data_IF_025056007076
#
_entry.id   IF_025056007076
#
_cell.length_a   1.000
_cell.length_b   1.000
_cell.length_c   1.000
_cell.angle_alpha   90.00
_cell.angle_beta   90.00
_cell.angle_gamma   90.00
#
_symmetry.space_group_name_H-M   'P 1'
#
loop_
_entity.id
_entity.type
_entity.pdbx_description
1 polymer ?
#
# COMPACT_ATOMS: atom_id res chain seq x y z
N UNK A 1 -2.50 0.44 -24.14
CA UNK A 1 -2.13 1.90 -24.18
C UNK A 1 -0.76 2.13 -23.45
N UNK A 2 -0.39 1.66 -21.98
CA UNK A 2 0.78 1.72 -21.44
C UNK A 2 1.68 0.82 -22.08
N UNK A 3 1.67 -0.35 -22.61
CA UNK A 3 2.73 -1.08 -23.68
C UNK A 3 3.02 -0.80 -25.13
N UNK A 4 2.40 0.13 -25.40
CA UNK A 4 3.39 0.95 -26.76
C UNK A 4 4.42 1.73 -26.37
N UNK A 5 3.94 2.44 -25.06
CA UNK A 5 4.75 3.94 -25.52
C UNK A 5 6.10 3.74 -24.96
N UNK A 6 6.37 2.31 -23.93
CA UNK A 6 7.73 2.18 -23.45
C UNK A 6 8.76 1.34 -24.06
N UNK A 7 8.25 0.57 -25.25
CA UNK A 7 9.30 -0.29 -25.96
C UNK A 7 10.26 -1.24 -25.19
N UNK A 8 10.08 -1.52 -24.23
CA UNK A 8 10.63 -2.01 -22.63
C UNK A 8 10.46 -3.56 -23.09
N UNK A 9 10.84 -4.52 -22.97
CA UNK A 9 10.69 -6.22 -22.68
C UNK A 9 10.12 -6.12 -21.41
N UNK A 10 8.97 -6.79 -20.95
CA UNK A 10 8.23 -7.23 -19.61
C UNK A 10 9.56 -8.38 -19.02
N UNK A 11 10.14 -7.60 -18.22
CA UNK A 11 11.25 -8.25 -17.57
C UNK A 11 10.03 -8.98 -16.19
N UNK A 12 9.87 -10.01 -16.39
CA UNK A 12 9.16 -10.80 -15.10
C UNK A 12 10.58 -11.68 -14.24
N UNK A 13 10.01 -11.04 -13.08
CA UNK A 13 10.94 -11.32 -12.09
C UNK A 13 10.85 -12.97 -11.50
N UNK A 14 11.76 -13.74 -11.36
CA UNK A 14 11.55 -15.05 -10.84
C UNK A 14 12.63 -14.91 -9.51
N UNK A 15 12.09 -15.37 -8.72
CA UNK A 15 13.16 -15.46 -7.70
C UNK A 15 13.36 -16.83 -7.12
N UNK A 16 14.52 -16.84 -7.65
CA UNK A 16 15.02 -18.84 -7.39
C UNK A 16 16.29 -18.91 -6.43
N UNK A 17 16.63 -17.34 -5.69
CA UNK A 17 17.50 -17.42 -5.01
C UNK A 17 17.39 -16.24 -4.09
N UNK A 18 17.79 -16.48 -2.98
CA UNK A 18 17.66 -15.12 -1.86
C UNK A 18 19.11 -15.11 -1.55
N UNK A 19 19.76 -13.73 -1.60
CA UNK A 19 21.33 -13.62 -0.84
C UNK A 19 20.77 -12.64 0.88
N UNK A 20 20.58 -13.29 1.53
CA UNK A 20 21.04 -12.40 3.26
C UNK A 20 22.40 -12.21 4.07
N UNK A 21 22.21 -11.40 4.32
CA UNK A 21 23.44 -10.84 5.27
C UNK A 21 22.61 -10.90 6.79
N UNK A 22 23.50 -11.45 7.36
CA UNK A 22 23.01 -11.42 8.73
C UNK A 22 24.62 -11.36 9.57
N UNK A 23 24.47 -9.98 10.47
CA UNK A 23 25.84 -9.99 10.78
C UNK A 23 27.44 -10.16 10.01
N UNK A 24 27.24 -10.13 8.92
CA UNK A 24 28.43 -10.05 8.26
C UNK A 24 28.55 -11.48 7.72
N UNK A 25 28.02 -12.59 7.88
CA UNK A 25 27.81 -13.86 7.56
C UNK A 25 26.37 -13.82 5.64
N UNK A 26 27.34 -14.10 4.75
CA UNK A 26 26.81 -14.40 3.76
C UNK A 26 25.79 -15.96 3.84
N UNK A 27 24.48 -15.96 3.59
CA UNK A 27 23.97 -17.38 3.32
C UNK A 27 23.29 -16.81 1.55
N UNK A 28 23.47 -17.68 1.04
CA UNK A 28 22.57 -17.80 0.13
C UNK A 28 21.62 -18.99 -0.17
N UNK A 29 19.86 -18.92 -0.07
CA UNK A 29 19.02 -19.63 -0.25
C UNK A 29 19.09 -19.97 -1.84
N UNK A 30 18.99 -21.47 -1.86
CA UNK A 30 18.39 -22.12 -3.15
C UNK A 30 17.45 -22.91 -3.28
N UNK A 31 16.37 -23.26 -1.61
CA UNK A 31 16.10 -24.78 -2.03
C UNK A 31 14.29 -23.61 -1.84
N UNK A 32 13.72 -24.06 -2.84
CA UNK A 32 12.33 -22.86 -2.86
C UNK A 32 11.49 -23.08 -1.91
N UNK A 33 11.65 -23.72 -0.52
CA UNK A 33 11.33 -23.19 0.63
C UNK A 33 11.65 -22.20 1.49
N UNK A 34 12.84 -22.31 1.76
CA UNK A 34 13.50 -21.73 2.22
C UNK A 34 13.67 -20.06 1.61
N UNK A 35 13.58 -20.37 -0.06
CA UNK A 35 13.93 -18.77 -0.82
C UNK A 35 12.19 -17.62 -0.59
N UNK A 36 11.46 -19.13 -0.49
CA UNK A 36 9.66 -18.06 -0.35
C UNK A 36 10.15 -17.98 1.21
N UNK A 37 10.36 -18.51 2.33
CA UNK A 37 10.29 -17.93 3.75
C UNK A 37 11.33 -16.66 3.97
N UNK A 38 12.35 -16.78 3.20
CA UNK A 38 12.94 -15.55 3.62
C UNK A 38 12.77 -14.43 2.73
N UNK A 39 12.39 -14.52 1.55
CA UNK A 39 11.55 -13.81 1.15
C UNK A 39 10.25 -13.22 1.51
N UNK A 40 9.41 -13.49 2.30
CA UNK A 40 8.40 -13.31 2.76
C UNK A 40 8.86 -13.03 4.41
N UNK A 41 10.00 -12.87 4.85
CA UNK A 41 10.35 -12.46 6.41
C UNK A 41 11.00 -11.30 5.64
N UNK A 42 12.04 -11.21 4.81
CA UNK A 42 12.52 -10.04 3.93
C UNK A 42 11.09 -8.62 3.88
N UNK A 43 10.04 -9.51 2.87
CA UNK A 43 9.24 -8.29 3.07
C UNK A 43 8.29 -7.25 3.97
N UNK A 44 8.52 -8.46 5.32
CA UNK A 44 7.67 -7.92 5.89
C UNK A 44 8.39 -7.00 7.13
N UNK A 45 10.02 -7.39 7.32
CA UNK A 45 10.94 -6.83 7.88
C UNK A 45 11.55 -5.47 7.47
N UNK A 46 11.47 -5.50 5.52
CA UNK A 46 12.45 -4.12 4.97
C UNK A 46 12.16 -3.12 5.66
N UNK A 47 11.05 -2.39 6.04
CA UNK A 47 10.03 -1.30 6.52
C UNK A 47 11.16 -1.26 7.91
N UNK A 48 11.92 -2.01 8.69
CA UNK A 48 12.40 -1.66 10.01
C UNK A 48 11.20 -0.82 10.43
N UNK A 49 10.45 -1.05 10.81
CA UNK A 49 9.43 -0.06 11.26
C UNK A 49 8.75 -1.41 12.31
N UNK A 50 8.60 -1.08 13.34
CA UNK A 50 7.48 -1.73 14.27
C UNK A 50 6.29 -0.71 14.42
N UNK A 51 5.35 -0.99 14.18
CA UNK A 51 4.29 -0.13 14.07
C UNK A 51 3.72 0.19 15.79
N UNK A 52 4.42 1.41 16.45
CA UNK A 52 4.02 1.67 17.66
C UNK A 52 3.54 2.92 17.40
N UNK A 53 2.93 3.43 18.79
CA UNK A 53 2.67 4.75 18.86
C UNK A 53 3.75 5.69 18.98
N UNK A 54 3.99 7.37 18.32
CA UNK A 54 4.69 7.54 18.32
C UNK A 54 4.55 9.05 18.73
N UNK A 55 4.79 9.18 20.30
CA UNK A 55 5.04 10.01 21.21
C UNK A 55 5.67 12.28 20.17
N UNK A 56 4.44 12.43 20.23
CA UNK A 56 5.00 14.01 19.54
C UNK A 56 5.68 14.74 20.11
N UNK A 57 5.90 14.34 21.55
CA UNK A 57 6.67 14.82 22.83
C UNK A 57 8.41 14.73 22.51
N UNK A 58 8.47 13.33 22.25
CA UNK A 58 9.93 13.37 21.51
C UNK A 58 10.58 13.84 20.39
N UNK A 59 9.41 14.38 19.76
CA UNK A 59 9.85 14.96 18.60
C UNK A 59 9.54 16.56 18.81
N UNK A 60 10.32 17.27 18.50
CA UNK A 60 10.38 18.88 19.06
C UNK A 60 9.83 19.40 17.41
N UNK A 61 10.94 18.89 16.35
CA UNK A 61 11.14 19.11 15.36
C UNK A 61 9.67 19.29 14.86
N UNK A 62 8.51 18.69 14.54
CA UNK A 62 7.78 18.91 13.92
C UNK A 62 6.40 19.21 14.90
N UNK A 63 6.77 19.41 16.01
CA UNK A 63 5.60 20.27 16.90
C UNK A 63 4.49 21.22 16.12
N UNK A 64 5.55 22.32 15.64
CA UNK A 64 4.70 23.54 14.78
C UNK A 64 4.03 22.53 13.30
N UNK A 65 4.45 21.84 12.96
CA UNK A 65 4.07 21.61 11.55
C UNK A 65 2.33 20.72 11.91
N UNK A 66 2.46 19.82 13.45
CA UNK A 66 1.08 18.78 13.61
C UNK A 66 0.60 19.80 14.63
N UNK A 67 0.33 21.08 14.43
CA UNK A 67 -0.42 21.88 15.13
C UNK A 67 -1.82 21.86 14.43
N UNK A 68 -2.99 22.00 15.40
CA UNK A 68 -4.40 21.87 14.81
C UNK A 68 -4.04 23.70 13.89
N UNK A 69 -4.45 23.87 12.60
CA UNK A 69 -5.30 24.61 11.81
C UNK A 69 -6.25 25.72 12.91
N UNK A 70 -6.09 26.77 13.30
CA UNK A 70 -6.71 27.49 13.92
C UNK A 70 -8.22 27.87 13.40
N UNK A 71 -8.00 28.03 11.83
CA UNK A 71 -9.03 28.17 10.75
C UNK A 71 -9.94 26.67 10.31
N UNK A 72 -9.42 25.33 10.71
CA UNK A 72 -10.23 24.30 10.53
C UNK A 72 -11.00 23.90 11.82
N UNK A 73 -12.32 23.73 12.11
CA UNK A 73 -13.24 23.41 12.82
C UNK A 73 -12.83 21.79 13.09
N UNK A 74 -12.58 21.06 14.06
CA UNK A 74 -12.41 19.52 14.74
C UNK A 74 -13.70 18.90 13.85
N UNK A 75 -14.93 19.79 14.31
CA UNK A 75 -16.19 19.03 13.64
C UNK A 75 -16.81 18.64 12.04
N UNK A 76 -15.72 18.90 11.25
CA UNK A 76 -15.57 18.58 10.10
C UNK A 76 -15.48 17.44 9.34
N UNK A 77 -15.40 16.83 10.35
CA UNK A 77 -14.57 14.87 10.67
C UNK A 77 -15.74 14.12 10.86
N UNK A 78 -16.32 14.78 11.49
CA UNK A 78 -17.76 13.93 12.35
C UNK A 78 -18.40 13.10 11.52
N UNK A 79 -18.44 13.35 10.12
CA UNK A 79 -19.21 12.57 9.31
C UNK A 79 -18.14 11.18 8.61
N UNK A 80 -16.69 11.65 8.42
CA UNK A 80 -15.94 10.78 7.95
C UNK A 80 -15.49 9.10 8.39
N UNK A 81 -16.03 8.93 9.30
CA UNK A 81 -16.47 7.44 10.05
C UNK A 81 -17.99 7.23 10.20
N UNK A 82 -18.53 7.59 10.03
CA UNK A 82 -20.27 7.27 10.34
C UNK A 82 -20.54 6.06 8.95
N UNK A 83 -21.10 5.47 9.44
CA UNK A 83 -21.48 4.03 8.84
C UNK A 83 -22.42 4.60 7.66
N UNK A 84 -22.18 3.85 6.36
CA UNK A 84 -22.79 4.11 5.15
C UNK A 84 -24.36 3.03 5.26
N UNK A 85 -24.72 3.61 4.05
CA UNK A 85 -26.41 2.57 3.41
C UNK A 85 -25.92 2.29 2.42
N UNK A 86 -26.00 1.43 2.49
CA UNK A 86 -25.66 -0.57 1.88
C UNK A 86 -25.42 0.13 0.03
N UNK A 87 -26.73 0.24 -0.48
CA UNK A 87 -26.63 1.59 -1.62
C UNK A 87 -25.71 2.38 -2.02
N UNK A 88 -25.15 3.30 -1.38
CA UNK A 88 -23.73 3.88 -1.80
C UNK A 88 -22.63 3.50 -1.77
N UNK A 89 -22.82 1.93 -0.64
CA UNK A 89 -21.68 1.45 -0.92
C UNK A 89 -21.28 0.63 -2.16
N UNK A 90 -22.43 0.02 -2.85
CA UNK A 90 -22.37 -0.81 -3.94
C UNK A 90 -22.25 0.05 -5.28
N UNK A 91 -22.69 1.31 -4.86
CA UNK A 91 -22.45 1.98 -6.01
C UNK A 91 -20.77 2.63 -6.37
N UNK A 92 -20.33 3.15 -4.98
CA UNK A 92 -19.04 3.11 -4.77
C UNK A 92 -18.13 2.28 -5.13
N UNK A 93 -18.69 0.64 -4.92
CA UNK A 93 -17.94 -0.51 -5.80
C UNK A 93 -18.33 -0.74 -6.97
N UNK A 94 -19.73 -0.25 -7.48
CA UNK A 94 -19.51 -0.16 -9.05
C UNK A 94 -19.07 1.09 -10.34
N UNK A 95 -18.49 1.69 -9.15
CA UNK A 95 -17.55 3.09 -9.70
C UNK A 95 -16.19 2.37 -9.85
N UNK A 96 -15.82 1.62 -9.08
CA UNK A 96 -14.17 1.38 -9.63
C UNK A 96 -14.33 0.34 -10.40
N UNK A 97 -13.05 0.98 -11.12
CA UNK A 97 -12.53 0.82 -12.61
C UNK A 97 -12.74 -1.01 -12.93
N UNK A 98 -13.59 -1.55 -14.59
CA UNK A 98 -13.70 -2.64 -14.50
C UNK A 98 -12.37 -3.69 -14.42
N UNK A 99 -12.93 -4.64 -14.04
CA UNK A 99 -11.73 -5.80 -14.27
C UNK A 99 -10.85 -6.34 -12.85
N UNK A 100 -11.43 -5.10 -11.68
CA UNK A 100 -10.52 -5.46 -10.02
C UNK A 100 -11.52 -6.14 -9.38
N UNK A 101 -13.30 -6.08 -9.79
CA UNK A 101 -13.98 -6.72 -8.62
C UNK A 101 -14.57 -7.82 -9.39
N UNK A 102 -14.02 -9.03 -8.57
CA UNK A 102 -15.08 -9.99 -9.31
C UNK A 102 -16.93 -9.89 -8.59
N UNK A 103 -17.52 -10.70 -8.80
CA UNK A 103 -18.73 -10.24 -8.52
C UNK A 103 -19.32 -10.04 -7.04
N UNK A 104 -19.88 -9.70 -6.15
CA UNK A 104 -20.16 -9.80 -4.43
C UNK A 104 -20.52 -11.30 -4.60
N UNK A 105 -20.63 -12.33 -5.58
CA UNK A 105 -20.72 -13.57 -4.94
C UNK A 105 -20.14 -14.57 -5.20
N UNK A 106 -18.92 -14.38 -6.42
CA UNK A 106 -17.53 -14.64 -6.39
C UNK A 106 -16.23 -14.26 -5.76
N UNK A 107 -16.25 -14.03 -4.72
CA UNK A 107 -14.43 -13.55 -4.25
C UNK A 107 -13.83 -14.63 -4.53
N UNK A 108 -12.83 -14.63 -4.76
CA UNK A 108 -11.79 -16.07 -5.50
C UNK A 108 -10.83 -16.44 -3.78
N UNK A 109 -10.59 -17.32 -3.82
CA UNK A 109 -10.21 -17.65 -2.54
C UNK A 109 -8.61 -16.76 -2.35
N UNK A 110 -7.98 -16.19 -3.45
CA UNK A 110 -6.89 -15.55 -3.70
C UNK A 110 -7.22 -14.03 -3.37
N UNK A 111 -8.29 -13.66 -3.02
CA UNK A 111 -7.88 -12.13 -2.47
C UNK A 111 -7.98 -12.36 -0.76
N UNK A 112 -8.04 -13.88 -0.15
CA UNK A 112 -7.69 -13.92 1.04
C UNK A 112 -6.32 -13.73 1.12
N UNK A 113 -5.63 -14.61 0.08
CA UNK A 113 -4.01 -14.10 0.31
C UNK A 113 -3.33 -13.00 -0.15
N UNK A 114 -2.25 -12.21 0.06
CA UNK A 114 -1.71 -11.11 -0.01
C UNK A 114 -0.63 -11.52 -0.80
N UNK A 115 -1.06 -11.06 -2.45
CA UNK A 115 0.30 -11.69 -3.52
C UNK A 115 1.08 -10.47 -3.32
N UNK A 116 2.27 -11.02 -3.15
CA UNK A 116 4.38 -10.28 -3.68
C UNK A 116 3.79 -10.27 -4.85
N UNK A 117 3.90 -8.78 -5.85
CA UNK A 117 4.74 -8.91 -6.85
C UNK A 117 5.80 -7.65 -6.99
N UNK A 118 6.94 -8.68 -6.62
CA UNK A 118 8.83 -7.96 -6.81
C UNK A 118 8.44 -7.40 -8.39
N UNK A 119 8.68 -5.94 -8.09
CA UNK A 119 9.13 -5.13 -9.35
C UNK A 119 11.06 -5.01 -8.94
N UNK A 120 11.33 -5.44 -10.50
CA UNK A 120 12.70 -4.92 -10.30
C UNK A 120 12.95 -3.62 -10.66
N UNK A 121 13.90 -2.64 -9.57
CA UNK A 121 14.43 -1.35 -9.64
C UNK A 121 15.13 -1.71 -10.61
N UNK A 122 15.85 -0.30 -11.59
CA UNK A 122 16.65 0.00 -12.93
C UNK A 122 18.09 -0.47 -12.24
N UNK A 123 17.97 -1.53 -11.67
CA UNK A 123 19.47 -2.09 -11.20
C UNK A 123 19.40 -3.44 -11.58
N UNK A 124 20.37 -4.32 -11.80
CA UNK A 124 20.53 -5.76 -11.47
C UNK A 124 19.85 -6.54 -10.49
N UNK A 125 19.63 -7.20 -10.48
CA UNK A 125 18.78 -8.17 -9.57
C UNK A 125 19.83 -8.62 -8.60
N UNK A 126 20.84 -9.21 -8.92
CA UNK A 126 21.80 -9.96 -8.22
C UNK A 126 21.13 -10.73 -6.71
N UNK A 127 20.09 -11.61 -7.03
CA UNK A 127 19.53 -12.25 -6.25
C UNK A 127 19.23 -11.42 -4.82
N UNK A 128 19.00 -10.03 -4.75
CA UNK A 128 19.15 -8.96 -3.23
C UNK A 128 17.79 -8.32 -3.58
N UNK A 129 16.55 -9.05 -2.61
CA UNK A 129 15.62 -8.40 -2.43
C UNK A 129 15.67 -7.15 -2.48
N UNK A 130 16.22 -6.21 -1.93
CA UNK A 130 16.72 -5.13 -1.57
C UNK A 130 16.46 -4.29 -3.06
N UNK A 131 17.18 -4.84 -4.16
CA UNK A 131 16.75 -4.20 -5.37
C UNK A 131 15.23 -4.76 -6.17
N UNK A 132 14.42 -5.07 -5.47
CA UNK A 132 13.17 -5.10 -6.04
C UNK A 132 12.32 -3.68 -5.33
N UNK A 133 11.62 -3.31 -5.55
CA UNK A 133 9.97 -2.50 -5.06
C UNK A 133 9.09 -3.48 -4.88
N UNK A 134 8.77 -3.42 -3.58
CA UNK A 134 7.15 -4.14 -3.44
C UNK A 134 6.14 -3.44 -3.48
N UNK A 135 5.38 -4.26 -4.63
CA UNK A 135 3.64 -3.80 -4.36
C UNK A 135 3.18 -5.32 -4.01
N UNK A 136 2.50 -4.83 -3.00
CA UNK A 136 1.50 -5.95 -2.44
C UNK A 136 0.17 -5.51 -3.79
N UNK A 137 -0.60 -6.50 -3.95
CA UNK A 137 -1.65 -6.36 -4.38
C UNK A 137 -3.35 -6.04 -3.23
N UNK A 138 -2.76 -4.83 -2.54
CA UNK A 138 -4.07 -5.07 -1.71
C UNK A 138 -5.16 -4.98 -2.19
N UNK A 139 -6.13 -5.90 -0.93
CA UNK A 139 -7.24 -7.09 -1.02
C UNK A 139 -8.03 -6.08 -1.82
N UNK A 140 -8.70 -6.51 -2.76
CA UNK A 140 -10.68 -5.42 -3.27
C UNK A 140 -10.84 -4.86 -2.03
N UNK A 141 -11.42 -6.01 -1.49
CA UNK A 141 -12.44 -5.11 -0.39
C UNK A 141 -11.66 -3.70 0.35
N UNK A 142 -10.28 -4.06 1.12
CA UNK A 142 -9.58 -3.11 1.64
C UNK A 142 -9.36 -1.82 0.56
N UNK A 143 -9.01 -1.54 -0.41
CA UNK A 143 -9.42 -0.73 -1.66
C UNK A 143 -10.12 -0.39 -1.32
N UNK A 144 -11.47 -0.87 -2.04
CA UNK A 144 -13.09 -0.31 -2.16
C UNK A 144 -13.09 0.41 -1.02
N UNK A 145 -12.65 -0.04 0.30
CA UNK A 145 -12.94 1.34 1.35
C UNK A 145 -12.15 1.94 1.97
N UNK A 146 -10.85 2.09 1.29
CA UNK A 146 -10.05 3.21 1.61
C UNK A 146 -10.22 3.77 0.29
N UNK A 147 -10.78 3.74 -1.29
CA UNK A 147 -11.39 4.31 -2.20
C UNK A 147 -12.85 5.40 -1.59
N UNK A 148 -13.84 4.76 -0.67
CA UNK A 148 -14.45 5.45 -0.07
C UNK A 148 -14.23 6.51 0.62
N UNK A 149 -13.48 6.23 1.88
CA UNK A 149 -12.63 7.08 2.80
C UNK A 149 -12.18 8.14 2.12
N UNK A 150 -11.32 7.73 0.99
CA UNK A 150 -10.52 9.58 0.35
C UNK A 150 -11.36 10.29 -0.82
N UNK A 151 -12.78 9.03 -1.00
CA UNK A 151 -13.62 10.10 -1.28
C UNK A 151 -14.48 11.37 -0.40
N UNK A 152 -14.92 10.56 0.67
CA UNK A 152 -15.36 11.28 1.88
C UNK A 152 -14.50 12.62 2.04
N UNK A 153 -13.38 12.13 2.71
CA UNK A 153 -12.25 13.29 2.83
C UNK A 153 -12.34 13.72 1.80
N UNK A 154 -11.99 13.74 1.11
CA UNK A 154 -12.18 14.91 -0.51
C UNK A 154 -13.23 15.91 -0.39
N UNK A 155 -14.44 15.74 -0.50
CA UNK A 155 -16.12 16.71 -0.08
C UNK A 155 -15.48 17.38 0.88
N UNK A 156 -15.17 16.70 2.13
CA UNK A 156 -15.18 17.34 3.50
C UNK A 156 -13.81 18.52 3.58
N UNK A 157 -13.19 18.14 2.77
CA UNK A 157 -11.20 19.23 2.48
C UNK A 157 -12.54 20.35 1.37
N UNK A 158 -13.04 19.78 0.38
CA UNK A 158 -13.81 20.98 -0.65
C UNK A 158 -14.46 21.87 -0.11
N UNK A 159 -15.99 21.35 0.72
CA UNK A 159 -16.59 21.83 1.57
C UNK A 159 -16.38 22.89 2.15
N UNK A 160 -15.17 23.07 3.02
CA UNK A 160 -14.41 23.47 3.86
C UNK A 160 -13.58 24.59 3.86
N UNK A 161 -13.00 24.28 2.06
CA UNK A 161 -12.16 25.14 1.35
C UNK A 161 -10.79 24.98 2.11
N UNK A 162 -10.36 24.16 2.78
CA UNK A 162 -9.28 23.49 3.55
C UNK A 162 -7.68 23.76 2.20
N UNK A 163 -7.88 23.01 1.61
CA UNK A 163 -6.96 23.11 0.79
C UNK A 163 -6.37 24.36 -0.05
N UNK A 164 -5.82 25.16 0.82
CA UNK A 164 -6.28 26.40 0.02
C UNK A 164 -4.58 26.85 -0.77
N UNK A 165 -4.07 27.34 -1.35
CA UNK A 165 -2.86 27.51 -2.20
C UNK A 165 -2.27 28.51 -1.05
N UNK A 166 -1.04 27.89 -0.77
CA UNK A 166 -0.12 29.33 -0.45
C UNK A 166 -0.10 30.59 -1.06
#
# INVERSE_FOLDING_TARGET
MIKSVLNRPHTTLSIDKVYKNDNNEYTLYTEDAEVKEQTNLHFQMIAGTINYEKNLSQHSEWRDQYQPKHDIQHTIYNDLMKYLMLDKWIDNVKSLSNNKAADLNDIPDEWKKATIYPIPKPKPFFANLTNTRLTTLLKTPRKAFISLLNRRLSQILKNNNVLKGN
#
